data_IF_874172932475
#
_entry.id   IF_874172932475
#
_cell.length_a   1.000
_cell.length_b   1.000
_cell.length_c   1.000
_cell.angle_alpha   90.00
_cell.angle_beta   90.00
_cell.angle_gamma   90.00
#
_symmetry.space_group_name_H-M   'P 1'
#
loop_
_entity.id
_entity.type
_entity.pdbx_description
1 polymer ?
#
# COMPACT_ATOMS: atom_id res chain seq x y z
N UNK A 1 -10.00 -2.46 37.80
CA UNK A 1 -8.45 -2.13 37.61
C UNK A 1 -8.77 -2.62 36.19
N UNK A 2 -9.03 -1.06 35.12
CA UNK A 2 -9.09 -1.42 33.87
C UNK A 2 -7.80 -0.46 33.55
N UNK A 3 -6.77 -1.34 32.61
CA UNK A 3 -6.26 -1.35 32.08
C UNK A 3 -6.42 -0.43 31.14
N UNK A 4 -6.17 0.69 30.17
CA UNK A 4 -6.19 1.47 28.98
C UNK A 4 -5.02 1.48 28.42
N UNK A 5 -4.90 0.98 27.31
CA UNK A 5 -4.35 1.20 26.03
C UNK A 5 -5.27 0.85 25.11
N UNK A 6 -5.78 2.31 24.60
CA UNK A 6 -6.56 2.29 23.84
C UNK A 6 -5.68 2.56 22.46
N UNK A 7 -4.78 1.51 21.90
CA UNK A 7 -4.14 2.06 20.22
C UNK A 7 -5.69 2.46 19.40
N UNK A 8 -5.88 3.42 19.63
CA UNK A 8 -6.31 4.32 18.64
C UNK A 8 -5.43 5.03 17.76
N UNK A 9 -4.90 4.26 16.45
CA UNK A 9 -3.94 4.73 15.60
C UNK A 9 -5.55 5.37 14.62
N UNK A 10 -5.96 6.43 14.94
CA UNK A 10 -6.58 7.17 14.11
C UNK A 10 -5.44 7.89 12.78
N UNK A 11 -5.44 7.45 11.81
CA UNK A 11 -4.40 8.25 11.06
C UNK A 11 -5.35 9.51 10.49
N UNK A 12 -4.18 10.15 10.76
CA UNK A 12 -4.41 12.16 10.42
C UNK A 12 -4.29 12.00 9.14
N UNK A 13 -6.03 11.74 8.32
CA UNK A 13 -6.08 12.59 6.87
C UNK A 13 -6.24 13.94 7.41
N UNK A 14 -5.19 14.58 6.91
CA UNK A 14 -5.34 15.64 6.47
C UNK A 14 -6.18 16.24 5.64
N UNK A 15 -7.11 17.00 5.41
CA UNK A 15 -7.86 17.80 4.64
C UNK A 15 -7.41 18.85 3.56
N UNK A 16 -6.98 18.42 2.64
CA UNK A 16 -6.75 19.98 1.49
C UNK A 16 -5.38 19.94 1.07
N UNK A 17 -5.07 19.49 -0.21
CA UNK A 17 -4.37 19.93 -1.20
C UNK A 17 -4.85 19.67 -2.58
N UNK A 18 -5.83 20.44 -2.88
CA UNK A 18 -6.34 20.28 -4.51
C UNK A 18 -4.35 20.69 -4.98
N UNK A 19 -3.82 19.80 -5.87
CA UNK A 19 -3.11 20.09 -6.75
C UNK A 19 -2.55 19.00 -7.80
N UNK A 20 -2.95 18.65 -8.69
CA UNK A 20 -2.29 18.17 -10.34
C UNK A 20 -0.92 18.22 -9.66
N UNK A 21 -0.10 17.18 -9.43
CA UNK A 21 1.62 17.27 -8.76
C UNK A 21 1.65 15.58 -9.53
N UNK A 22 1.79 15.26 -10.63
CA UNK A 22 2.77 14.66 -10.70
C UNK A 22 2.89 13.31 -10.08
N UNK A 23 2.03 12.30 -9.93
CA UNK A 23 2.54 10.86 -9.23
C UNK A 23 3.65 10.19 -8.40
N UNK A 24 4.80 10.85 -9.20
CA UNK A 24 5.90 10.45 -8.69
C UNK A 24 6.08 11.30 -7.04
N UNK A 25 5.48 12.52 -6.79
CA UNK A 25 5.47 12.91 -5.71
C UNK A 25 4.88 12.32 -4.76
N UNK A 26 3.69 11.97 -4.35
CA UNK A 26 2.66 11.25 -4.02
C UNK A 26 3.63 10.01 -2.98
N UNK A 27 4.11 8.77 -3.86
CA UNK A 27 4.74 7.99 -3.47
C UNK A 27 6.14 8.40 -2.77
N UNK A 28 7.05 9.08 -3.39
CA UNK A 28 7.59 9.40 -2.88
C UNK A 28 7.69 10.28 -1.31
N UNK A 29 6.07 11.08 -1.30
CA UNK A 29 5.96 11.28 0.26
C UNK A 29 5.66 10.21 0.98
N UNK A 30 4.46 9.54 0.71
CA UNK A 30 4.16 8.98 1.54
C UNK A 30 5.09 7.84 2.01
N UNK A 31 5.61 7.35 1.03
CA UNK A 31 7.44 6.31 1.47
C UNK A 31 8.48 7.19 2.86
N UNK A 32 7.84 8.40 2.41
CA UNK A 32 8.99 9.13 3.43
C UNK A 32 8.94 9.43 4.53
N UNK A 33 7.09 9.88 4.79
CA UNK A 33 6.26 9.98 5.68
C UNK A 33 5.95 8.46 6.71
N UNK A 34 6.41 7.66 5.74
CA UNK A 34 6.49 5.90 6.25
C UNK A 34 7.60 5.41 7.38
N UNK A 35 8.35 5.73 6.24
CA UNK A 35 9.95 5.87 7.06
C UNK A 35 10.34 6.43 8.21
N UNK A 36 10.20 7.83 8.16
CA UNK A 36 10.15 8.42 9.61
C UNK A 36 9.10 7.86 10.66
N UNK A 37 7.69 7.65 10.60
CA UNK A 37 7.06 6.68 11.82
C UNK A 37 7.42 5.70 12.07
N UNK A 38 8.30 5.18 11.51
CA UNK A 38 9.64 4.00 11.57
C UNK A 38 10.28 4.23 12.71
N UNK A 39 11.07 5.39 12.04
CA UNK A 39 12.13 5.82 13.03
C UNK A 39 11.68 6.14 14.25
N UNK A 40 10.67 7.21 14.77
CA UNK A 40 10.02 7.33 15.68
C UNK A 40 9.53 6.35 16.64
N UNK A 41 8.58 5.50 16.12
CA UNK A 41 7.85 4.63 16.30
C UNK A 41 8.72 3.08 16.41
N UNK A 42 9.77 2.80 16.42
CA UNK A 42 10.50 1.09 16.01
C UNK A 42 9.83 0.50 17.08
N UNK A 43 9.81 0.38 18.26
CA UNK A 43 9.08 -0.35 19.21
C UNK A 43 7.38 -1.04 18.91
N UNK A 44 6.71 0.30 18.20
CA UNK A 44 5.54 -0.41 18.24
C UNK A 44 5.30 -1.13 16.64
N UNK A 45 6.12 -0.76 15.61
CA UNK A 45 6.50 -1.65 14.77
C UNK A 45 6.90 -3.00 14.93
N UNK A 46 7.53 -3.03 15.52
CA UNK A 46 8.14 -4.21 16.31
C UNK A 46 7.07 -5.06 16.62
N UNK A 47 6.00 -4.58 17.91
CA UNK A 47 5.13 -4.99 18.49
C UNK A 47 4.41 -5.96 17.54
N UNK A 48 3.69 -4.82 16.44
CA UNK A 48 3.04 -5.38 15.09
C UNK A 48 3.72 -6.09 14.35
N UNK A 49 4.41 -6.58 14.16
CA UNK A 49 5.23 -7.63 13.82
C UNK A 49 5.63 -9.21 14.31
N UNK A 50 5.67 -8.91 15.23
CA UNK A 50 5.56 -9.55 16.48
C UNK A 50 4.39 -10.44 16.47
N UNK A 51 3.69 -9.48 16.46
CA UNK A 51 1.93 -10.42 16.71
C UNK A 51 1.28 -10.75 15.57
N UNK A 52 1.66 -10.55 14.66
CA UNK A 52 1.81 -11.14 13.02
C UNK A 52 2.06 -12.66 12.90
N UNK A 53 2.88 -12.81 13.48
CA UNK A 53 3.80 -13.97 13.69
C UNK A 53 3.34 -14.95 15.03
N UNK A 54 3.15 -14.41 16.08
CA UNK A 54 2.73 -14.49 17.21
C UNK A 54 1.54 -16.02 17.51
N UNK A 55 1.54 -16.71 19.05
CA UNK A 55 1.03 -17.25 19.67
C UNK A 55 -1.05 -17.01 19.35
N UNK A 56 -1.04 -16.01 20.14
CA UNK A 56 -2.54 -15.36 20.01
C UNK A 56 -3.02 -15.11 18.74
N UNK A 57 -4.13 -15.76 18.47
CA UNK A 57 -4.90 -16.22 17.83
C UNK A 57 -6.15 -14.85 17.29
N UNK A 58 -6.54 -14.23 18.31
CA UNK A 58 -7.05 -13.29 18.22
C UNK A 58 -6.58 -12.32 17.92
N UNK A 59 -5.30 -12.01 18.40
CA UNK A 59 -4.22 -11.06 17.42
C UNK A 59 -3.96 -10.85 16.69
N UNK A 60 -3.40 -12.19 16.23
CA UNK A 60 -3.08 -12.33 14.52
C UNK A 60 -4.52 -11.67 13.65
N UNK A 61 -5.72 -12.21 13.96
CA UNK A 61 -6.76 -11.82 13.58
C UNK A 61 -7.14 -10.35 13.42
N UNK A 62 -7.04 -10.08 14.30
CA UNK A 62 -6.54 -8.14 14.48
C UNK A 62 -5.83 -7.62 13.59
N UNK A 63 -4.45 -7.97 13.39
CA UNK A 63 -3.61 -7.63 12.80
C UNK A 63 -4.00 -7.89 11.52
N UNK A 64 -4.53 -8.84 10.50
CA UNK A 64 -4.77 -9.13 9.70
C UNK A 64 -6.05 -8.19 9.41
N UNK A 65 -7.34 -8.22 9.84
CA UNK A 65 -8.33 -7.26 9.52
C UNK A 65 -7.64 -6.29 9.92
N UNK A 66 -6.83 -5.64 10.45
CA UNK A 66 -6.35 -4.12 10.04
C UNK A 66 -5.49 -3.97 8.52
N UNK A 67 -4.69 -4.86 8.46
CA UNK A 67 -3.65 -4.93 6.76
C UNK A 67 -4.65 -4.74 5.63
N UNK A 68 -5.65 -5.66 6.01
CA UNK A 68 -7.45 -5.63 4.93
C UNK A 68 -8.03 -4.78 4.93
N UNK A 69 -7.94 -4.38 5.70
CA UNK A 69 -8.71 -2.55 6.06
C UNK A 69 -7.89 -1.47 4.98
N UNK A 70 -6.55 -1.45 5.46
CA UNK A 70 -5.72 -0.27 4.60
C UNK A 70 -5.40 -1.38 3.21
N UNK A 71 -5.25 -1.93 3.06
CA UNK A 71 -5.55 -2.63 1.69
C UNK A 71 -6.58 -1.80 0.55
N UNK A 72 -8.20 -2.06 1.59
CA UNK A 72 -9.51 -1.90 1.12
C UNK A 72 -9.42 -0.46 0.71
N UNK A 73 -8.83 0.35 1.65
CA UNK A 73 -8.68 1.82 1.49
C UNK A 73 -7.93 2.19 0.47
N UNK A 74 -6.50 1.50 0.04
CA UNK A 74 -5.63 2.14 -0.68
C UNK A 74 -6.37 1.68 -1.69
N UNK A 75 -7.28 0.81 -2.20
CA UNK A 75 -7.87 0.05 -3.41
C UNK A 75 -8.98 0.90 -3.65
N UNK A 76 -9.66 1.82 -3.12
CA UNK A 76 -10.91 2.59 -3.03
C UNK A 76 -9.75 4.17 -3.52
N UNK A 77 -8.93 4.12 -2.99
CA UNK A 77 -8.19 5.69 -3.76
C UNK A 77 -7.78 5.49 -4.77
N UNK A 78 -7.66 3.81 -5.16
CA UNK A 78 -6.71 3.83 -6.30
C UNK A 78 -7.90 3.56 -7.09
N UNK A 79 -8.80 3.25 -7.21
CA UNK A 79 -10.24 2.92 -8.47
C UNK A 79 -10.44 4.76 -8.54
N UNK A 80 -10.82 5.53 -7.71
CA UNK A 80 -11.21 7.08 -7.88
C UNK A 80 -9.73 7.62 -8.51
N UNK A 81 -8.85 7.60 -8.32
CA UNK A 81 -7.44 8.13 -9.19
C UNK A 81 -7.53 7.80 -10.75
N UNK A 82 -7.73 6.36 -11.08
CA UNK A 82 -7.06 5.53 -11.98
C UNK A 82 -7.93 5.25 -13.16
N UNK A 83 -9.36 5.14 -12.59
CA UNK A 83 -10.82 4.67 -12.86
C UNK A 83 -10.93 3.25 -13.73
N UNK A 84 -9.89 2.39 -12.57
CA UNK A 84 -9.49 0.80 -13.27
C UNK A 84 -10.58 -0.03 -12.21
N UNK A 85 -11.06 -1.47 -12.63
CA UNK A 85 -11.85 -1.94 -11.96
C UNK A 85 -11.16 -2.61 -10.77
N UNK A 86 -11.96 -2.87 -9.80
CA UNK A 86 -11.76 -2.75 -8.33
C UNK A 86 -10.77 -4.12 -8.17
N UNK A 87 -10.65 -5.41 -8.79
CA UNK A 87 -10.01 -6.29 -9.45
C UNK A 87 -7.89 -5.88 -9.38
N UNK A 88 -8.43 -4.95 -10.02
CA UNK A 88 -7.00 -4.42 -10.25
C UNK A 88 -6.41 -3.81 -9.49
N UNK A 89 -7.45 -3.01 -8.31
CA UNK A 89 -6.75 -2.06 -7.69
C UNK A 89 -6.33 -2.50 -6.18
N UNK A 90 -7.26 -3.89 -6.21
CA UNK A 90 -7.23 -4.10 -4.72
C UNK A 90 -6.05 -5.14 -5.18
N UNK A 91 -5.34 -5.79 -6.22
CA UNK A 91 -4.78 -6.72 -6.54
C UNK A 91 -2.96 -5.68 -5.98
N UNK A 92 -3.30 -4.45 -7.01
CA UNK A 92 -1.95 -3.46 -6.70
C UNK A 92 -2.11 -2.91 -5.01
N UNK A 93 -2.78 -2.70 -4.68
CA UNK A 93 -2.98 -1.72 -3.33
C UNK A 93 -2.38 -2.84 -2.50
N UNK A 94 -2.70 -4.41 -2.13
CA UNK A 94 -2.04 -5.87 -1.78
C UNK A 94 -0.72 -5.91 -2.22
N UNK A 95 -0.33 -5.74 -3.00
CA UNK A 95 1.12 -5.56 -3.30
C UNK A 95 1.76 -4.51 -2.97
N UNK A 96 1.49 -3.27 -2.99
CA UNK A 96 2.28 -2.17 -2.56
C UNK A 96 2.13 -2.10 -0.94
N UNK A 97 1.13 -2.64 -0.56
CA UNK A 97 1.14 -2.66 1.46
C UNK A 97 1.91 -4.03 1.46
N UNK A 98 2.06 -4.95 0.98
CA UNK A 98 3.03 -6.07 1.24
C UNK A 98 4.80 -5.79 0.98
N UNK A 99 4.88 -4.84 0.07
CA UNK A 99 6.50 -3.96 0.24
C UNK A 99 6.27 -3.59 1.22
N UNK A 100 5.71 -2.51 1.26
CA UNK A 100 6.03 -1.63 2.16
C UNK A 100 5.85 -1.67 3.74
N UNK A 101 5.21 -3.22 4.07
CA UNK A 101 5.72 -3.64 5.53
C UNK A 101 6.78 -4.61 5.61
N UNK A 102 7.02 -5.22 4.47
CA UNK A 102 8.65 -5.83 4.32
C UNK A 102 9.62 -5.27 4.42
N UNK A 103 9.84 -3.38 3.55
CA UNK A 103 10.88 -2.28 3.63
C UNK A 103 10.67 -1.75 5.77
N UNK A 104 9.21 -1.73 5.91
CA UNK A 104 9.27 -1.56 6.99
C UNK A 104 10.34 -2.28 8.45
N UNK A 105 9.85 -3.45 8.04
CA UNK A 105 10.51 -4.50 9.16
C UNK A 105 12.34 -4.69 8.83
N UNK A 106 12.57 -4.35 7.88
CA UNK A 106 14.01 -3.73 7.23
C UNK A 106 14.62 -2.80 7.68
N UNK A 107 13.39 -1.81 7.66
CA UNK A 107 14.36 -0.72 8.07
C UNK A 107 14.39 -0.46 9.96
N UNK A 108 14.04 -1.50 10.56
CA UNK A 108 14.16 -1.29 12.21
C UNK A 108 15.78 -1.89 12.21
N UNK A 109 16.41 -2.54 11.68
CA UNK A 109 17.57 -3.10 11.80
C UNK A 109 18.69 -2.78 10.81
N UNK A 110 17.97 -2.05 10.28
CA UNK A 110 19.35 -0.69 9.12
C UNK A 110 19.72 0.32 9.54
N UNK A 111 21.07 0.89 9.48
CA UNK A 111 21.45 2.06 9.67
C UNK A 111 21.35 3.24 8.99
N UNK A 112 21.63 4.61 9.08
CA UNK A 112 20.81 5.56 8.48
C UNK A 112 20.96 5.30 7.03
N UNK A 113 22.41 5.34 6.34
CA UNK A 113 22.52 5.19 4.83
C UNK A 113 21.75 3.93 4.47
N UNK A 114 21.90 3.15 4.83
CA UNK A 114 20.44 1.97 4.53
C UNK A 114 19.41 2.04 4.43
N UNK A 115 18.85 3.12 5.24
CA UNK A 115 17.24 2.86 5.45
C UNK A 115 16.90 4.14 4.41
N UNK A 116 18.40 4.97 3.98
CA UNK A 116 17.89 6.12 3.02
C UNK A 116 18.24 5.08 1.72
N UNK A 117 18.86 3.72 1.40
CA UNK A 117 19.06 3.38 0.54
C UNK A 117 17.49 2.48 0.11
N UNK A 118 17.06 1.78 0.90
CA UNK A 118 16.21 1.27 1.43
C UNK A 118 14.78 2.04 0.92
N UNK A 119 14.32 3.28 1.02
CA UNK A 119 13.80 3.96 0.94
C UNK A 119 13.73 4.57 -0.17
N UNK A 120 14.42 4.85 -1.31
CA UNK A 120 14.90 5.13 -2.73
C UNK A 120 14.58 3.81 -3.02
N UNK A 121 15.06 2.36 -3.11
CA UNK A 121 14.46 1.34 -3.54
C UNK A 121 13.07 1.16 -3.21
N UNK A 122 12.62 1.25 -2.24
CA UNK A 122 11.38 1.22 -2.19
C UNK A 122 10.15 2.28 -3.00
N UNK A 123 10.55 3.64 -2.78
CA UNK A 123 10.07 4.65 -4.26
C UNK A 123 9.86 3.74 -5.75
N UNK A 124 11.39 3.41 -5.85
CA UNK A 124 10.72 2.73 -7.46
C UNK A 124 10.08 1.42 -7.34
N UNK A 125 10.27 0.43 -6.14
CA UNK A 125 9.48 -0.30 -6.52
C UNK A 125 7.95 0.16 -6.90
N UNK A 126 7.55 0.94 -5.67
CA UNK A 126 6.26 1.13 -5.70
C UNK A 126 5.69 1.83 -7.05
N UNK A 127 6.62 2.44 -7.60
CA UNK A 127 6.75 3.12 -8.78
C UNK A 127 6.51 1.85 -10.24
N UNK A 128 7.15 0.75 -9.60
CA UNK A 128 6.98 0.43 -11.01
C UNK A 128 5.51 -0.85 -10.73
N UNK A 129 5.22 -1.06 -9.41
CA UNK A 129 4.14 -1.48 -9.49
C UNK A 129 2.65 -0.72 -9.80
N UNK A 130 2.67 0.74 -9.58
CA UNK A 130 1.70 1.42 -9.85
C UNK A 130 1.62 1.66 -11.50
N UNK A 131 2.97 1.57 -12.34
CA UNK A 131 3.13 1.61 -13.56
C UNK A 131 2.75 0.35 -14.28
N UNK A 132 2.95 -0.63 -13.80
CA UNK A 132 3.05 -1.97 -14.24
C UNK A 132 1.15 -2.46 -14.19
N UNK A 133 0.76 -2.33 -13.03
CA UNK A 133 -1.06 -2.27 -13.09
C UNK A 133 -1.51 -0.97 -14.13
N UNK A 134 -1.51 -0.18 -14.28
CA UNK A 134 -1.80 0.94 -15.27
C UNK A 134 -1.82 0.35 -16.68
N UNK A 135 -0.32 0.15 -16.62
CA UNK A 135 -0.50 -0.64 -18.08
C UNK A 135 -0.72 -2.13 -18.78
N UNK A 136 -0.92 -2.98 -17.38
CA UNK A 136 -1.54 -3.90 -17.75
C UNK A 136 -3.05 -3.69 -18.02
N UNK A 137 -3.84 -3.57 -17.23
CA UNK A 137 -5.31 -2.62 -17.63
C UNK A 137 -5.40 -2.37 -19.07
N UNK A 138 -4.52 -1.29 -19.78
CA UNK A 138 -4.46 -1.03 -20.56
C UNK A 138 -4.67 -2.02 -22.16
N UNK A 139 -3.43 -2.38 -21.62
CA UNK A 139 -3.33 -3.34 -22.72
C UNK A 139 -4.50 -3.99 -22.86
N UNK A 140 -5.15 -5.18 -21.58
CA UNK A 140 -6.25 -5.73 -21.68
C UNK A 140 -7.45 -5.29 -22.05
N UNK A 141 -7.78 -4.07 -22.16
CA UNK A 141 -8.99 -3.15 -22.94
C UNK A 141 -8.37 -3.31 -24.37
N UNK A 142 -7.45 -2.84 -24.69
CA UNK A 142 -6.93 -2.69 -25.92
C UNK A 142 -7.49 -4.38 -27.02
N UNK A 143 -7.30 -4.96 -26.27
CA UNK A 143 -7.32 -6.40 -26.63
C UNK A 143 -8.82 -6.97 -27.11
N UNK A 144 -9.60 -6.25 -25.68
CA UNK A 144 -11.30 -6.69 -25.70
C UNK A 144 -11.50 -5.37 -26.94
N UNK A 145 -10.81 -4.69 -27.32
CA UNK A 145 -11.43 -3.81 -28.50
C UNK A 145 -11.50 -4.09 -29.84
N UNK A 146 -10.35 -5.17 -29.51
CA UNK A 146 -9.84 -5.68 -31.63
C UNK A 146 -10.90 -7.08 -31.69
N UNK A 147 -11.71 -7.54 -30.42
CA UNK A 147 -12.83 -8.70 -31.39
C UNK A 147 -14.11 -8.07 -30.98
N UNK A 148 -14.68 -6.96 -32.03
CA UNK A 148 -15.84 -7.02 -31.99
C UNK A 148 -16.14 -7.85 -33.64
N UNK A 149 -17.24 -8.85 -33.36
CA UNK A 149 -17.96 -9.19 -34.36
C UNK A 149 -17.35 -10.32 -35.02
N UNK A 150 -17.10 -11.45 -34.69
CA UNK A 150 -17.59 -12.32 -36.38
C UNK A 150 -18.97 -12.92 -35.96
N UNK A 151 -19.97 -12.50 -35.76
CA UNK A 151 -21.15 -12.78 -35.72
C UNK A 151 -21.71 -12.68 -37.52
N UNK A 152 -21.32 -14.52 -37.76
CA UNK A 152 -21.74 -14.95 -39.07
C UNK A 152 -23.57 -15.33 -38.95
N UNK A 153 -24.68 -14.38 -39.04
CA UNK A 153 -25.86 -14.92 -39.36
C UNK A 153 -25.59 -15.31 -40.89
N UNK A 154 -26.39 -15.78 -41.19
CA UNK A 154 -27.24 -16.42 -42.77
C UNK A 154 -27.57 -15.16 -43.79
#
# INVERSE_FOLDING_TARGET
MVDESGFNATPTHAPGASAYRQSGSVIRTSVSTFMEFIGNNPNAFRLLLRERSGTSAAFRAAVAREIQHFIAELADYLELENHMPRAFTEAQAEAMVTIVFSAGAEALDVGVEQRRQLEERLVLQLRMISKGAYYWYRREQEKTAIIPGNVKDE
#
